data_IF_133522175263
#
_entry.id   IF_133522175263
#
_cell.length_a   1.000
_cell.length_b   1.000
_cell.length_c   1.000
_cell.angle_alpha   90.00
_cell.angle_beta   90.00
_cell.angle_gamma   90.00
#
_symmetry.space_group_name_H-M   'P 1'
#
loop_
_entity.id
_entity.type
_entity.pdbx_description
1 polymer ?
#
# COMPACT_ATOMS: atom_id res chain seq x y z
N UNK A 1 -6.40 -15.71 -13.36
CA UNK A 1 -5.16 -16.04 -12.07
C UNK A 1 -4.91 -15.07 -11.23
N UNK A 2 -4.22 -15.76 -10.18
CA UNK A 2 -4.43 -14.68 -9.26
C UNK A 2 -3.06 -13.78 -8.54
N UNK A 3 -4.03 -12.31 -8.11
CA UNK A 3 -2.75 -11.51 -7.80
C UNK A 3 -2.28 -10.78 -6.29
N UNK A 4 -1.38 -10.49 -6.21
CA UNK A 4 -0.98 -9.47 -4.19
C UNK A 4 -0.80 -8.56 -5.27
N UNK A 5 -1.48 -6.98 -4.50
CA UNK A 5 -0.78 -5.84 -4.59
C UNK A 5 -0.35 -5.08 -4.16
N UNK A 6 0.71 -5.07 -3.65
CA UNK A 6 1.50 -4.20 -2.84
C UNK A 6 1.30 -2.53 -3.17
N UNK A 7 0.31 -2.26 -2.40
CA UNK A 7 0.50 -0.44 -2.58
C UNK A 7 1.24 0.78 -1.43
N UNK A 8 2.33 0.98 -2.01
CA UNK A 8 3.15 1.78 -1.60
C UNK A 8 2.94 3.02 -1.62
N UNK A 9 3.64 4.07 -1.16
CA UNK A 9 3.77 5.12 -1.18
C UNK A 9 4.19 5.70 0.51
N UNK A 10 4.49 7.28 0.46
CA UNK A 10 4.94 7.89 1.93
C UNK A 10 3.60 8.07 2.54
N UNK A 11 4.07 8.53 3.87
CA UNK A 11 2.55 8.89 4.81
C UNK A 11 1.97 10.29 4.33
N UNK A 12 0.55 10.01 4.29
CA UNK A 12 -0.34 10.83 3.45
C UNK A 12 -0.42 10.94 1.98
N UNK A 13 -0.07 9.66 1.24
CA UNK A 13 -0.26 9.45 0.12
C UNK A 13 -1.75 9.33 -0.39
N UNK A 14 -2.45 8.79 0.56
CA UNK A 14 -3.79 8.00 0.63
C UNK A 14 -4.24 6.83 0.47
N UNK A 15 -3.23 5.85 0.38
CA UNK A 15 -2.96 4.02 0.26
C UNK A 15 -3.97 3.64 1.19
N UNK A 16 -5.05 3.69 1.86
CA UNK A 16 -6.14 3.20 2.29
C UNK A 16 -7.34 3.65 1.96
N UNK A 17 -7.73 5.15 1.19
CA UNK A 17 -8.88 5.43 0.26
C UNK A 17 -8.54 5.18 -0.82
N UNK A 18 -7.35 4.80 -1.43
CA UNK A 18 -6.89 4.24 -2.37
C UNK A 18 -7.61 3.02 -2.89
N UNK A 19 -6.85 2.04 -1.69
CA UNK A 19 -7.19 0.75 -1.79
C UNK A 19 -9.07 0.42 -1.95
N UNK A 20 -9.19 1.32 -1.00
CA UNK A 20 -10.99 1.25 -0.85
C UNK A 20 -11.56 1.78 -2.02
N UNK A 21 -10.99 2.36 -2.83
CA UNK A 21 -11.13 3.12 -4.01
C UNK A 21 -11.23 1.76 -4.94
N UNK A 22 -10.26 1.39 -5.27
CA UNK A 22 -10.22 0.69 -6.03
C UNK A 22 -10.60 -1.00 -5.93
N UNK A 23 -10.82 -1.08 -4.59
CA UNK A 23 -11.82 -2.80 -4.33
C UNK A 23 -12.89 -2.36 -4.69
N UNK A 24 -13.59 -1.08 -5.05
CA UNK A 24 -15.67 -0.43 -5.14
C UNK A 24 -15.20 -0.23 -6.73
N UNK A 25 -14.60 0.38 -7.52
CA UNK A 25 -14.58 1.28 -8.51
C UNK A 25 -13.73 0.47 -10.06
N UNK A 26 -14.72 -0.15 -10.77
CA UNK A 26 -14.45 -0.87 -11.72
C UNK A 26 -13.40 0.15 -12.59
N UNK A 27 -13.29 1.37 -13.16
CA UNK A 27 -12.63 2.05 -13.75
C UNK A 27 -11.07 2.12 -13.41
N UNK A 28 -11.15 2.45 -12.07
CA UNK A 28 -9.78 2.17 -10.99
C UNK A 28 -9.25 0.99 -11.43
N UNK A 29 -9.98 0.12 -11.18
CA UNK A 29 -9.21 -1.66 -11.44
C UNK A 29 -8.39 -1.34 -12.60
N UNK A 30 -9.38 -1.23 -14.04
CA UNK A 30 -8.85 -1.17 -15.34
C UNK A 30 -7.67 -0.59 -15.03
N UNK A 31 -7.59 0.84 -14.74
CA UNK A 31 -6.58 2.04 -14.21
C UNK A 31 -5.08 1.02 -13.86
N UNK A 32 -5.33 0.59 -13.18
CA UNK A 32 -4.07 -0.56 -12.11
C UNK A 32 -3.98 -1.69 -12.52
N UNK A 33 -4.79 -2.40 -14.32
CA UNK A 33 -4.76 -3.83 -14.55
C UNK A 33 -5.53 -4.83 -13.62
N UNK A 34 -6.14 -4.62 -13.07
CA UNK A 34 -6.73 -5.59 -12.04
C UNK A 34 -8.11 -6.04 -12.56
N UNK A 35 -8.19 -7.68 -12.11
CA UNK A 35 -9.80 -7.79 -13.08
C UNK A 35 -11.23 -6.95 -12.58
N UNK A 36 -11.76 -6.98 -13.14
CA UNK A 36 -13.01 -6.03 -13.20
C UNK A 36 -13.83 -6.94 -11.96
N UNK A 37 -14.34 -6.28 -10.68
CA UNK A 37 -15.50 -6.82 -9.74
C UNK A 37 -14.89 -8.08 -8.79
N UNK A 38 -13.75 -8.58 -8.97
CA UNK A 38 -13.04 -9.71 -8.48
C UNK A 38 -11.87 -8.97 -7.21
N UNK A 39 -12.01 -7.77 -7.09
CA UNK A 39 -10.84 -6.99 -6.07
C UNK A 39 -11.08 -6.76 -4.65
N UNK A 40 -10.11 -7.39 -3.90
CA UNK A 40 -10.62 -7.31 -2.76
C UNK A 40 -9.35 -6.73 -2.42
N UNK A 41 -9.55 -6.27 -0.90
CA UNK A 41 -8.28 -5.73 0.34
C UNK A 41 -8.18 -6.58 1.40
N UNK A 42 -6.98 -6.73 1.82
CA UNK A 42 -6.71 -6.87 3.12
C UNK A 42 -7.30 -6.08 4.44
N UNK A 43 -7.71 -6.30 5.11
CA UNK A 43 -8.36 -5.59 6.82
C UNK A 43 -7.09 -5.37 7.66
N UNK A 44 -6.59 -6.41 8.09
CA UNK A 44 -5.06 -6.41 8.52
C UNK A 44 -4.33 -5.41 8.08
N UNK A 45 -3.97 -5.21 6.95
CA UNK A 45 -2.92 -4.31 6.12
C UNK A 45 -3.41 -3.31 6.59
N UNK A 46 -4.62 -2.56 6.63
CA UNK A 46 -4.87 -1.51 7.29
C UNK A 46 -5.41 -1.10 8.28
N UNK A 47 -5.78 -1.75 9.13
CA UNK A 47 -5.92 -1.86 10.63
C UNK A 47 -4.49 -2.33 11.58
N UNK A 48 -3.99 -2.74 11.45
CA UNK A 48 -2.32 -2.78 11.74
C UNK A 48 -1.62 -1.78 11.87
N UNK A 49 -1.52 -0.75 12.43
CA UNK A 49 -0.88 0.42 11.86
C UNK A 49 0.68 0.45 13.00
N UNK A 50 1.50 0.56 12.76
CA UNK A 50 2.82 1.17 13.70
C UNK A 50 2.32 2.54 14.94
N UNK A 51 1.45 3.28 14.13
CA UNK A 51 1.44 4.68 15.11
C UNK A 51 -0.27 4.35 16.46
N UNK A 52 -0.65 3.03 16.05
CA UNK A 52 -1.63 2.78 16.91
C UNK A 52 -1.56 1.90 17.68
N UNK A 53 -0.99 0.65 16.89
CA UNK A 53 -1.10 -0.93 17.76
C UNK A 53 0.71 -1.16 18.17
N UNK A 54 1.02 -1.10 19.25
CA UNK A 54 2.44 -1.59 19.81
C UNK A 54 2.41 -3.38 19.25
N UNK A 55 1.62 -4.23 18.41
CA UNK A 55 1.80 -5.63 17.79
C UNK A 55 1.19 -5.47 16.78
N UNK A 56 1.73 -4.21 15.88
CA UNK A 56 1.41 -4.50 14.46
C UNK A 56 1.88 -5.49 13.88
N UNK A 57 3.67 -5.37 14.44
CA UNK A 57 4.53 -6.24 13.68
C UNK A 57 4.07 -8.13 13.65
N UNK A 58 3.71 -8.28 14.60
CA UNK A 58 2.90 -9.66 15.01
C UNK A 58 1.44 -9.67 14.10
N UNK A 59 0.78 -8.46 14.49
CA UNK A 59 -0.75 -8.97 13.51
C UNK A 59 -0.72 -8.50 12.28
N UNK A 60 -0.06 -8.00 11.80
CA UNK A 60 0.26 -8.13 10.07
C UNK A 60 0.20 -9.41 9.88
N UNK A 61 1.47 -9.95 10.47
CA UNK A 61 1.27 -12.16 9.92
C UNK A 61 -0.16 -12.33 9.40
N UNK A 62 -1.14 -11.82 10.23
CA UNK A 62 -2.35 -12.38 9.71
C UNK A 62 -3.19 -11.98 8.24
N UNK A 63 -1.95 -11.06 7.77
CA UNK A 63 -2.54 -10.73 6.45
C UNK A 63 -2.28 -11.77 5.54
N UNK A 64 -1.37 -12.78 5.84
CA UNK A 64 -1.39 -13.93 4.87
C UNK A 64 -2.57 -14.74 4.94
N UNK A 65 -3.31 -14.58 6.18
CA UNK A 65 -4.73 -14.95 6.26
C UNK A 65 -6.09 -14.27 5.51
N UNK A 66 -5.52 -13.49 5.54
CA UNK A 66 -6.71 -12.21 4.48
C UNK A 66 -6.72 -12.97 3.27
N UNK A 67 -5.50 -13.30 2.81
CA UNK A 67 -5.43 -13.13 1.48
C UNK A 67 -5.72 -14.92 1.21
N UNK A 68 -5.86 -15.54 1.58
CA UNK A 68 -6.45 -16.64 2.19
C UNK A 68 -7.51 -17.33 1.94
N UNK A 69 -8.39 -16.45 2.34
CA UNK A 69 -9.35 -16.30 2.96
C UNK A 69 -10.32 -15.81 1.61
N UNK A 70 -9.96 -14.47 1.32
CA UNK A 70 -9.63 -13.91 -0.12
C UNK A 70 -10.23 -14.17 -1.34
N UNK A 71 -8.86 -15.50 -1.43
CA UNK A 71 -9.14 -16.21 -2.90
C UNK A 71 -10.19 -17.45 -2.72
N UNK A 72 -9.83 -18.16 -1.32
CA UNK A 72 -11.28 -19.31 -1.03
C UNK A 72 -12.63 -18.77 -1.51
N UNK A 73 -13.20 -16.83 -1.38
CA UNK A 73 -14.59 -16.48 -1.80
C UNK A 73 -14.05 -16.18 -3.29
N UNK A 74 -13.12 -16.59 -3.97
CA UNK A 74 -13.33 -16.26 -5.40
C UNK A 74 -12.90 -14.96 -5.90
N UNK A 75 -12.27 -13.99 -5.08
CA UNK A 75 -11.43 -12.92 -5.73
C UNK A 75 -10.19 -13.34 -6.44
N UNK A 76 -9.76 -12.42 -7.13
CA UNK A 76 -8.89 -12.72 -7.84
C UNK A 76 -7.56 -11.75 -8.16
N UNK A 77 -7.92 -10.51 -7.53
CA UNK A 77 -6.88 -9.65 -6.68
C UNK A 77 -6.67 -9.25 -5.79
N UNK A 78 -5.73 -9.13 -4.51
CA UNK A 78 -6.12 -8.68 -3.32
C UNK A 78 -4.85 -7.52 -3.11
N UNK A 79 -5.48 -6.02 -2.81
CA UNK A 79 -4.52 -5.04 -2.52
C UNK A 79 -4.25 -5.22 -1.00
N UNK A 80 -2.79 -5.06 0.11
CA UNK A 80 -1.98 -4.85 0.71
C UNK A 80 -1.81 -3.22 0.95
N UNK A 81 -1.87 -2.39 1.74
CA UNK A 81 -1.32 -1.30 2.12
C UNK A 81 -0.22 -1.56 3.02
N UNK A 82 1.18 -1.31 2.52
CA UNK A 82 2.48 -1.24 2.67
C UNK A 82 2.84 -0.37 3.65
N UNK A 83 3.42 -0.90 4.64
CA UNK A 83 4.23 -0.03 5.82
C UNK A 83 5.84 -0.58 6.11
N UNK A 84 6.11 0.61 6.49
CA UNK A 84 7.92 0.55 6.92
C UNK A 84 8.15 -1.12 7.65
N UNK A 85 7.50 -1.55 8.20
CA UNK A 85 7.88 -2.44 9.08
C UNK A 85 7.18 -3.74 8.10
N UNK A 86 6.86 -3.80 7.05
CA UNK A 86 6.82 -4.78 6.16
C UNK A 86 8.03 -5.13 5.56
N UNK A 87 8.59 -4.16 5.08
CA UNK A 87 9.93 -4.14 5.09
C UNK A 87 11.05 -4.37 5.80
N UNK A 88 10.94 -4.16 7.11
CA UNK A 88 11.60 -4.54 8.04
C UNK A 88 11.66 -6.21 8.16
N UNK A 89 10.62 -6.68 8.40
CA UNK A 89 10.20 -8.11 8.15
C UNK A 89 10.68 -8.43 7.09
N UNK A 90 10.77 -8.17 6.14
CA UNK A 90 11.34 -8.65 4.57
C UNK A 90 9.93 -9.63 4.39
N UNK A 91 8.51 -9.06 4.44
CA UNK A 91 7.40 -9.51 4.13
C UNK A 91 7.17 -9.72 2.67
N UNK A 92 7.02 -8.56 2.19
CA UNK A 92 6.98 -8.67 0.50
C UNK A 92 7.71 -9.90 0.01
N UNK A 93 8.93 -10.51 0.10
CA UNK A 93 9.72 -11.41 -0.29
C UNK A 93 9.15 -12.89 0.88
N UNK A 94 9.06 -12.84 2.47
CA UNK A 94 8.24 -13.86 2.51
C UNK A 94 6.66 -13.83 1.65
N UNK A 95 6.27 -13.11 1.74
CA UNK A 95 4.77 -13.50 0.81
C UNK A 95 4.54 -14.28 -0.68
N UNK A 96 6.00 -13.58 -1.52
CA UNK A 96 6.52 -14.65 -2.08
C UNK A 96 6.62 -16.15 -2.26
N UNK A 97 7.41 -16.28 -1.03
CA UNK A 97 7.40 -17.81 -1.22
C UNK A 97 6.15 -18.44 -0.47
N UNK A 98 5.82 -17.49 0.45
CA UNK A 98 4.21 -18.10 0.83
C UNK A 98 2.65 -18.41 -0.35
N UNK A 99 3.49 -17.46 -1.25
CA UNK A 99 2.21 -18.05 -2.49
C UNK A 99 2.86 -17.54 -3.93
N UNK A 100 3.79 -18.82 -4.33
CA UNK A 100 4.45 -18.91 -5.64
C UNK A 100 3.88 -19.09 -6.93
N UNK A 101 2.50 -19.65 -6.48
CA UNK A 101 1.45 -19.39 -7.96
C UNK A 101 0.96 -18.07 -7.85
N UNK A 102 1.16 -17.32 -6.96
CA UNK A 102 0.04 -15.76 -7.06
C UNK A 102 1.33 -14.64 -7.95
N UNK A 103 0.68 -14.06 -9.06
CA UNK A 103 1.44 -12.95 -9.39
C UNK A 103 1.24 -11.72 -8.48
N UNK A 104 2.51 -11.11 -8.20
CA UNK A 104 2.72 -10.19 -7.17
C UNK A 104 3.30 -8.79 -7.62
N UNK A 105 2.64 -7.73 -7.33
CA UNK A 105 3.07 -6.58 -8.07
C UNK A 105 2.85 -5.37 -7.15
N UNK A 106 3.38 -4.10 -7.38
CA UNK A 106 3.08 -3.00 -7.19
C UNK A 106 2.56 -1.87 -7.58
N UNK A 107 1.84 -0.80 -6.61
CA UNK A 107 1.07 0.39 -7.17
C UNK A 107 2.21 1.09 -6.41
N UNK A 108 3.17 2.69 -6.15
CA UNK A 108 3.75 3.65 -5.90
C UNK A 108 2.91 4.66 -6.21
N UNK A 109 1.97 4.69 -5.02
CA UNK A 109 1.23 6.23 -4.78
C UNK A 109 1.98 7.38 -4.53
N UNK A 110 2.55 8.57 -5.73
CA UNK A 110 2.92 9.85 -5.55
C UNK A 110 2.54 10.69 -5.29
N UNK A 111 2.62 11.69 -4.76
CA UNK A 111 1.89 13.04 -5.07
C UNK A 111 2.96 14.42 -4.52
N UNK A 112 2.66 15.76 -5.37
CA UNK A 112 3.36 16.67 -4.68
C UNK A 112 4.07 16.82 -3.38
N UNK A 113 5.29 17.42 -2.94
CA UNK A 113 5.57 17.67 -1.62
C UNK A 113 4.73 18.44 -0.98
N UNK A 114 4.15 19.30 -1.56
CA UNK A 114 3.02 20.57 -1.07
C UNK A 114 1.72 19.51 -0.38
N UNK A 115 1.30 18.89 -1.18
CA UNK A 115 0.07 18.14 -0.94
C UNK A 115 0.51 17.28 0.40
N UNK A 116 1.90 16.10 -0.01
CA UNK A 116 2.22 15.74 1.76
C UNK A 116 2.19 16.76 2.35
N UNK A 117 2.86 17.49 2.73
CA UNK A 117 3.06 18.97 3.79
C UNK A 117 1.76 18.68 4.15
N UNK A 118 0.74 19.41 3.53
CA UNK A 118 -0.65 19.81 3.85
C UNK A 118 -1.39 18.70 4.39
N UNK A 119 -1.26 17.59 3.59
CA UNK A 119 -2.13 16.66 4.42
C UNK A 119 -1.35 15.50 5.45
N UNK A 120 -0.38 16.01 5.84
CA UNK A 120 0.16 15.53 6.75
C UNK A 120 0.40 16.10 7.74
N UNK A 121 0.08 17.25 8.09
CA UNK A 121 -0.75 18.28 9.17
C UNK A 121 -1.90 18.16 9.53
N UNK A 122 -2.66 17.70 8.76
CA UNK A 122 -4.06 17.38 9.25
C UNK A 122 -3.93 15.92 9.71
N UNK A 123 -2.93 14.82 10.16
CA UNK A 123 -2.92 13.70 11.09
C UNK A 123 -2.79 14.15 12.37
N UNK A 124 -3.55 13.79 13.33
CA UNK A 124 -3.34 13.55 14.59
C UNK A 124 -1.98 13.54 15.76
N UNK A 125 -1.64 12.52 14.82
CA UNK A 125 -0.22 12.17 15.24
C UNK A 125 1.09 13.16 14.89
N UNK A 126 0.99 14.18 13.90
CA UNK A 126 1.98 14.78 13.54
C UNK A 126 2.51 15.68 14.61
N UNK A 127 3.37 16.17 14.66
CA UNK A 127 4.20 16.61 15.46
C UNK A 127 4.66 18.34 14.78
N UNK A 128 4.06 19.71 14.86
CA UNK A 128 4.24 20.53 13.98
C UNK A 128 5.99 21.39 14.45
N UNK A 129 6.34 20.30 15.45
CA UNK A 129 7.68 20.88 15.69
C UNK A 129 8.59 20.34 14.76
N UNK A 130 8.24 18.96 14.01
CA UNK A 130 8.84 18.50 13.08
C UNK A 130 9.81 19.40 11.76
N UNK A 131 10.76 19.43 11.10
CA UNK A 131 10.76 19.90 9.94
C UNK A 131 10.08 19.05 8.98
N UNK A 132 8.74 18.68 8.06
CA UNK A 132 8.12 18.43 7.61
C UNK A 132 8.61 18.06 5.90
N UNK A 133 9.85 18.83 5.23
CA UNK A 133 10.50 18.25 4.66
C UNK A 133 11.46 17.74 4.43
N UNK A 134 11.91 17.88 5.65
CA UNK A 134 13.30 17.42 5.86
C UNK A 134 12.75 15.38 6.43
N UNK A 135 11.73 15.45 7.07
CA UNK A 135 10.90 13.89 7.15
C UNK A 135 10.66 13.51 6.00
N UNK A 136 9.37 14.56 5.12
CA UNK A 136 9.24 13.50 3.92
C UNK A 136 10.62 13.63 2.91
N UNK A 137 11.81 13.74 2.72
CA UNK A 137 12.55 14.01 1.96
C UNK A 137 12.94 13.09 2.00
N UNK A 138 13.57 12.08 3.74
CA UNK A 138 13.79 11.12 3.81
C UNK A 138 12.83 9.80 3.88
N UNK A 139 11.56 9.80 4.02
CA UNK A 139 10.91 9.01 3.86
C UNK A 139 10.35 8.64 2.38
N UNK A 140 10.69 9.72 1.56
CA UNK A 140 10.02 9.16 -0.36
C UNK A 140 11.62 8.29 -0.38
N UNK A 141 12.76 9.03 -0.59
CA UNK A 141 14.29 7.93 -0.66
C UNK A 141 14.09 6.86 0.11
N UNK A 142 13.71 6.75 1.37
CA UNK A 142 13.45 5.47 1.67
C UNK A 142 12.49 4.31 1.08
N UNK A 143 11.28 5.15 0.90
CA UNK A 143 9.96 3.89 0.66
C UNK A 143 10.70 4.12 -1.34
N UNK A 144 11.23 5.12 -1.61
CA UNK A 144 11.92 4.15 -3.05
C UNK A 144 12.76 3.09 -2.95
N UNK A 145 13.69 3.73 -2.10
CA UNK A 145 14.77 2.48 -2.08
C UNK A 145 13.99 0.79 -1.86
N UNK A 146 13.19 1.06 -0.68
CA UNK A 146 12.16 -0.31 -0.35
C UNK A 146 11.68 -1.10 -1.49
N UNK A 147 11.05 -0.27 -2.02
CA UNK A 147 10.42 -0.65 -3.45
C UNK A 147 10.98 -1.51 -4.52
N UNK A 148 12.59 -0.59 -4.72
CA UNK A 148 13.26 -1.14 -5.57
C UNK A 148 13.82 -2.38 -4.82
N UNK A 149 14.04 -2.78 -4.07
CA UNK A 149 14.70 -3.80 -2.97
C UNK A 149 13.50 -4.88 -2.97
N UNK A 150 12.48 -4.92 -2.90
CA UNK A 150 11.23 -6.18 -2.92
C UNK A 150 11.30 -7.01 -4.09
N UNK A 151 11.71 -6.06 -5.72
CA UNK A 151 11.67 -6.53 -6.97
C UNK A 151 10.15 -6.82 -7.57
N UNK A 152 9.67 -5.92 -7.18
CA UNK A 152 7.96 -6.51 -7.71
C UNK A 152 8.14 -5.24 -9.43
N UNK A 153 7.20 -6.24 -9.82
CA UNK A 153 7.01 -4.45 -11.12
C UNK A 153 6.14 -3.56 -10.53
N UNK A 154 6.41 -2.55 -10.69
CA UNK A 154 5.60 -1.38 -10.07
C UNK A 154 5.03 -0.50 -11.22
N UNK A 155 3.81 -0.23 -10.52
CA UNK A 155 3.25 1.32 -11.66
C UNK A 155 3.26 2.78 -10.75
N UNK A 156 3.34 3.74 -11.56
CA UNK A 156 3.01 5.15 -10.57
C UNK A 156 1.97 5.57 -10.67
N UNK A 157 1.55 5.85 -9.01
CA UNK A 157 -0.12 6.54 -10.06
C UNK A 157 0.01 7.85 -8.88
N UNK A 158 -0.62 9.00 -9.59
CA UNK A 158 -0.79 10.80 -9.10
C UNK A 158 -1.95 10.45 -8.22
N UNK A 159 -1.66 10.57 -6.84
CA UNK A 159 -2.87 9.83 -6.04
C UNK A 159 -2.96 11.72 -5.27
N UNK A 160 -2.43 12.75 -5.80
CA UNK A 160 -2.58 14.01 -5.59
C UNK A 160 -4.00 14.48 -5.14
N UNK A 161 -5.16 14.28 -6.13
CA UNK A 161 -6.68 14.30 -5.68
C UNK A 161 -7.14 12.62 -5.88
N UNK A 162 -8.79 12.89 -6.21
CA UNK A 162 -9.22 11.26 -6.20
C UNK A 162 -9.30 11.00 -8.01
N UNK A 163 -9.17 11.78 -8.59
CA UNK A 163 -8.70 11.61 -10.31
C UNK A 163 -7.43 10.55 -10.64
N UNK A 164 -7.04 9.59 -9.85
CA UNK A 164 -6.04 8.80 -10.26
C UNK A 164 -5.56 8.75 -11.38
N UNK A 165 -4.05 8.96 -12.06
CA UNK A 165 -3.43 8.95 -12.76
C UNK A 165 -2.09 8.07 -13.00
N UNK A 166 -2.09 7.74 -13.94
CA UNK A 166 -0.46 6.92 -14.07
C UNK A 166 0.30 7.84 -14.70
N UNK A 167 1.46 7.31 -14.14
CA UNK A 167 2.55 8.60 -14.87
C UNK A 167 3.56 7.82 -15.45
#
# INVERSE_FOLDING_TARGET
MKQIIWVYGCSATGKETFIRAVAHDKKLQKLVGLPVGKVSFSRGSIEHNVGFDPDAQTKREQIAEDIRLAFNQGFEAILIKWQFLDFEADRVIKFRTMFPDVLQSGVLLVIPLDEHIRRLKLKKWWDPADDEREYLDWELRTTKSMVAKDGLSVIEIDSSNTNYKLL
#
